data_IF_463110042565
#
_entry.id   IF_463110042565
#
_cell.length_a   1.000
_cell.length_b   1.000
_cell.length_c   1.000
_cell.angle_alpha   90.00
_cell.angle_beta   90.00
_cell.angle_gamma   90.00
#
_symmetry.space_group_name_H-M   'P 1'
#
loop_
_entity.id
_entity.type
_entity.pdbx_description
1 polymer ?
#
# COMPACT_ATOMS: atom_id res chain seq x y z
N UNK A 1 0.92 -19.91 2.54
CA UNK A 1 -0.33 -18.60 1.74
C UNK A 1 -0.36 -18.35 0.16
N UNK A 2 -1.79 -18.71 -0.87
CA UNK A 2 -1.65 -18.66 -1.93
C UNK A 2 -2.61 -19.46 -2.77
N UNK A 3 -3.57 -19.88 -2.18
CA UNK A 3 -4.40 -20.41 -2.67
C UNK A 3 -5.60 -20.05 -3.16
N UNK A 4 -6.09 -18.91 -3.06
CA UNK A 4 -6.79 -17.73 -3.42
C UNK A 4 -7.41 -17.33 -4.65
N UNK A 5 -6.17 -17.04 -5.53
CA UNK A 5 -5.84 -16.00 -6.54
C UNK A 5 -4.93 -17.21 -6.92
N UNK A 6 -5.36 -17.46 -8.45
CA UNK A 6 -4.67 -17.61 -9.74
C UNK A 6 -3.79 -16.59 -9.93
N UNK A 7 -4.08 -15.56 -10.42
CA UNK A 7 -2.95 -14.78 -10.45
C UNK A 7 -3.45 -13.09 -9.40
N UNK A 8 -2.35 -12.53 -9.25
CA UNK A 8 -2.23 -11.18 -7.99
C UNK A 8 -1.28 -10.35 -8.61
N UNK A 9 -1.47 -8.84 -8.86
CA UNK A 9 -0.39 -7.71 -9.06
C UNK A 9 -0.70 -6.38 -8.17
N UNK A 10 0.29 -6.29 -7.89
CA UNK A 10 0.01 -4.77 -7.16
C UNK A 10 0.69 -3.58 -7.90
N UNK A 11 0.73 -2.37 -8.15
CA UNK A 11 1.15 -1.50 -8.54
C UNK A 11 0.90 -0.11 -7.62
N UNK A 12 1.64 0.63 -8.29
CA UNK A 12 1.64 1.58 -7.59
C UNK A 12 0.62 2.39 -8.83
N UNK A 13 0.45 3.86 -8.17
CA UNK A 13 -0.20 4.58 -9.33
C UNK A 13 0.65 5.96 -9.88
N UNK A 14 1.86 5.92 -8.68
CA UNK A 14 2.52 6.99 -8.71
C UNK A 14 3.81 6.43 -8.14
N UNK A 15 5.06 7.59 -8.16
CA UNK A 15 6.34 7.34 -7.60
C UNK A 15 5.65 7.65 -6.36
N UNK A 16 6.17 6.99 -5.26
CA UNK A 16 5.86 7.21 -3.80
C UNK A 16 6.69 8.57 -3.21
N UNK A 17 5.71 9.73 -2.55
CA UNK A 17 6.07 10.62 -1.69
C UNK A 17 7.03 10.31 -0.53
N UNK A 18 8.32 10.87 -0.67
CA UNK A 18 8.67 10.42 0.20
C UNK A 18 9.58 11.34 1.17
N UNK A 19 9.11 11.38 2.79
CA UNK A 19 10.09 12.43 3.69
C UNK A 19 11.02 12.21 4.30
N UNK A 20 11.84 12.78 4.11
CA UNK A 20 13.36 11.70 4.99
C UNK A 20 13.57 12.79 6.28
N UNK A 21 13.47 12.36 7.52
CA UNK A 21 13.29 12.83 8.83
C UNK A 21 14.70 12.13 9.52
N UNK A 22 16.30 12.74 9.16
CA UNK A 22 17.10 11.88 9.53
C UNK A 22 17.09 10.49 9.51
N UNK A 23 16.86 10.21 10.57
CA UNK A 23 17.37 8.18 10.30
C UNK A 23 15.70 7.74 10.46
N UNK A 24 14.73 8.49 10.32
CA UNK A 24 13.49 8.07 10.13
C UNK A 24 12.89 8.76 8.68
N UNK A 25 12.13 7.83 8.11
CA UNK A 25 11.16 8.13 6.87
C UNK A 25 9.72 7.87 6.64
N UNK A 26 9.00 9.03 5.78
CA UNK A 26 7.45 8.27 5.38
C UNK A 26 7.37 8.15 4.28
N UNK A 27 6.88 6.98 3.64
CA UNK A 27 6.31 6.92 2.33
C UNK A 27 5.10 6.78 2.09
N UNK A 28 4.28 7.73 1.49
CA UNK A 28 2.93 7.80 0.90
C UNK A 28 3.02 7.23 -0.45
N UNK A 29 1.81 6.47 -0.67
CA UNK A 29 1.62 6.27 -2.22
C UNK A 29 0.24 5.45 -2.05
N UNK A 30 -0.19 5.74 -3.46
CA UNK A 30 -2.01 5.19 -4.01
C UNK A 30 -1.87 3.62 -4.48
N UNK A 31 -2.26 2.70 -4.24
CA UNK A 31 -2.38 1.73 -4.99
C UNK A 31 -3.02 0.97 -5.73
N UNK A 32 -3.10 0.29 -6.63
CA UNK A 32 -4.11 -0.67 -7.47
C UNK A 32 -3.61 -2.18 -7.32
N UNK A 33 -4.64 -2.75 -6.63
CA UNK A 33 -4.33 -3.95 -6.52
C UNK A 33 -5.78 -4.62 -7.15
N UNK A 34 -5.07 -6.25 -8.28
CA UNK A 34 -6.00 -6.78 -9.20
C UNK A 34 -5.47 -7.94 -8.74
N UNK A 35 -6.31 -9.24 -9.06
CA UNK A 35 -6.57 -10.50 -8.62
C UNK A 35 -7.29 -11.32 -9.36
N UNK A 36 -7.42 -12.51 -9.71
CA UNK A 36 -8.17 -13.62 -10.18
C UNK A 36 -8.05 -14.64 -9.22
N UNK A 37 -9.42 -14.51 -8.66
CA UNK A 37 -9.95 -15.71 -8.14
C UNK A 37 -9.52 -17.02 -8.62
N UNK A 38 -9.40 -18.01 -7.79
CA UNK A 38 -9.40 -19.64 -8.15
C UNK A 38 -10.00 -20.56 -8.65
N UNK A 39 -10.95 -19.68 -7.84
CA UNK A 39 -12.55 -21.06 -7.25
C UNK A 39 -13.27 -20.63 -8.93
N UNK A 40 -13.57 -19.69 -9.59
CA UNK A 40 -14.40 -18.62 -9.77
C UNK A 40 -14.37 -18.19 -11.28
N UNK A 41 -12.83 -17.70 -10.77
CA UNK A 41 -12.26 -16.95 -11.80
C UNK A 41 -12.88 -15.56 -11.98
N UNK A 42 -13.30 -14.93 -11.05
CA UNK A 42 -13.46 -13.31 -10.87
C UNK A 42 -12.91 -12.73 -10.67
N UNK A 43 -12.23 -11.54 -11.79
CA UNK A 43 -11.31 -10.82 -11.09
C UNK A 43 -11.63 -9.39 -9.68
N UNK A 44 -11.03 -9.33 -8.95
CA UNK A 44 -11.17 -8.56 -8.24
C UNK A 44 -10.12 -7.18 -7.73
N UNK A 45 -10.71 -6.49 -8.22
CA UNK A 45 -10.19 -4.68 -7.99
C UNK A 45 -10.32 -4.15 -7.13
N UNK A 46 -9.02 -3.95 -6.36
CA UNK A 46 -9.38 -2.93 -5.05
C UNK A 46 -8.00 -1.64 -5.14
N UNK A 47 -8.63 -0.34 -4.72
CA UNK A 47 -7.38 0.56 -4.94
C UNK A 47 -7.57 1.20 -3.25
N UNK A 48 -6.14 1.85 -3.13
CA UNK A 48 -6.28 2.24 -1.60
C UNK A 48 -5.13 3.18 -1.60
N UNK A 49 -4.88 3.77 -0.39
CA UNK A 49 -3.53 4.63 0.07
C UNK A 49 -2.58 3.83 1.17
N UNK A 50 -1.32 4.26 1.00
CA UNK A 50 -0.66 3.28 2.17
C UNK A 50 0.72 4.76 2.60
N UNK A 51 0.97 4.10 4.01
CA UNK A 51 1.85 5.49 4.72
C UNK A 51 2.49 3.89 5.30
N UNK A 52 4.04 4.39 5.04
CA UNK A 52 4.79 3.67 5.77
C UNK A 52 5.78 4.93 6.77
N UNK A 53 5.93 4.16 8.11
CA UNK A 53 6.97 4.56 8.04
C UNK A 53 8.35 3.74 8.12
N UNK A 54 9.41 4.64 8.27
CA UNK A 54 10.91 3.84 8.31
C UNK A 54 11.93 4.43 9.13
N UNK A 55 12.44 3.57 9.46
CA UNK A 55 13.81 3.67 10.26
C UNK A 55 15.05 3.05 9.32
N UNK A 56 16.10 4.17 10.08
CA UNK A 56 17.41 3.76 8.94
C UNK A 56 18.14 3.41 10.78
N UNK A 57 18.36 1.54 10.54
CA UNK A 57 18.72 0.97 12.08
C UNK A 57 20.52 0.87 11.51
N UNK A 58 21.62 1.42 12.19
CA UNK A 58 23.02 1.27 12.13
C UNK A 58 23.21 -0.24 11.39
N UNK A 59 24.32 -0.16 10.74
CA UNK A 59 24.77 -1.24 9.97
C UNK A 59 23.48 -2.24 9.71
N UNK A 60 22.40 -1.73 9.47
CA UNK A 60 21.21 -2.81 9.21
C UNK A 60 20.79 -1.75 7.87
N UNK A 61 20.73 -0.41 7.83
CA UNK A 61 19.83 0.28 6.72
C UNK A 61 18.47 0.41 7.09
N UNK A 62 17.91 1.13 5.83
CA UNK A 62 16.09 1.31 6.27
C UNK A 62 15.29 -0.16 6.47
N UNK A 63 14.35 0.11 7.39
CA UNK A 63 13.23 -0.88 7.87
C UNK A 63 12.16 -0.31 8.07
N UNK A 64 11.10 -0.88 7.09
CA UNK A 64 9.53 -0.60 7.63
C UNK A 64 9.31 -1.00 9.40
N UNK A 65 8.92 -0.04 9.74
CA UNK A 65 8.66 -0.02 11.48
C UNK A 65 7.19 0.05 11.70
N UNK A 66 6.32 0.82 10.68
CA UNK A 66 4.86 0.75 10.73
C UNK A 66 4.79 0.97 9.62
N UNK A 67 2.98 0.43 8.88
CA UNK A 67 3.26 0.91 8.11
C UNK A 67 0.95 0.83 7.95
N UNK A 68 0.53 2.01 7.78
CA UNK A 68 -1.06 1.83 7.58
C UNK A 68 -1.60 2.49 6.37
N UNK A 69 -2.50 1.25 5.86
CA UNK A 69 -3.30 1.26 4.37
C UNK A 69 -4.71 1.58 4.98
N UNK A 70 -5.25 2.25 3.82
CA UNK A 70 -6.78 2.47 3.94
C UNK A 70 -7.45 2.21 2.58
N UNK A 71 -8.92 2.27 2.34
CA UNK A 71 -9.83 2.77 0.79
C UNK A 71 -9.09 3.85 0.53
N UNK A 72 -9.30 4.08 -0.67
CA UNK A 72 -9.68 5.30 -1.17
C UNK A 72 -10.26 6.57 -0.29
N UNK A 73 -9.24 7.55 -0.55
CA UNK A 73 -9.97 8.46 0.38
C UNK A 73 -11.39 9.05 -0.09
N UNK A 74 -12.21 9.44 0.61
CA UNK A 74 -13.87 9.47 0.09
C UNK A 74 -14.06 10.64 -0.09
N UNK A 75 -14.41 11.41 -0.72
CA UNK A 75 -15.14 12.56 -0.97
C UNK A 75 -16.26 13.13 -1.48
N UNK A 76 -17.31 12.24 -0.78
CA UNK A 76 -18.47 12.29 -0.41
C UNK A 76 -18.95 13.61 0.29
N UNK A 77 -19.83 14.14 0.26
CA UNK A 77 -20.40 15.36 1.87
C UNK A 77 -21.27 14.37 2.89
N UNK A 78 -20.75 14.80 4.07
CA UNK A 78 -20.21 13.84 4.99
C UNK A 78 -18.73 12.63 5.30
N UNK A 79 -18.01 13.08 4.36
CA UNK A 79 -17.17 11.74 4.31
C UNK A 79 -15.52 12.04 4.42
N UNK A 80 -14.78 11.76 4.75
CA UNK A 80 -12.93 11.79 4.72
C UNK A 80 -12.81 12.58 5.73
N UNK A 81 -13.79 12.93 6.99
CA UNK A 81 -12.88 13.59 8.02
C UNK A 81 -13.08 12.83 9.12
#
# INVERSE_FOLDING_TARGET
>A
MGKTFSKRTLKLDAPPAIHVYGNAAVAEFDWHFTAVRRDNGQTQHTTGRESQVWAKIPNTGWRIVHVHYSGPAKTGVGEGY
#
